data_IF_681032745650
#
_entry.id   IF_681032745650
#
_cell.length_a   1.000
_cell.length_b   1.000
_cell.length_c   1.000
_cell.angle_alpha   90.00
_cell.angle_beta   90.00
_cell.angle_gamma   90.00
#
_symmetry.space_group_name_H-M   'P 1'
#
loop_
_entity.id
_entity.type
_entity.pdbx_description
1 polymer ?
#
# COMPACT_ATOMS: atom_id res chain seq x y z
N UNK A 1 -14.85 -10.71 11.07
CA UNK A 1 -14.41 -9.29 11.05
C UNK A 1 -15.31 -8.71 9.81
N UNK A 2 -16.42 -7.57 10.30
CA UNK A 2 -16.93 -6.17 9.28
C UNK A 2 -15.89 -6.56 8.31
N UNK A 3 -16.02 -6.52 6.90
CA UNK A 3 -15.30 -6.10 5.79
C UNK A 3 -15.07 -4.73 5.62
N UNK A 4 -16.34 -4.02 6.24
CA UNK A 4 -16.11 -2.41 6.21
C UNK A 4 -14.85 -1.68 7.55
N UNK A 5 -14.96 -2.61 8.91
CA UNK A 5 -14.11 -2.77 9.44
C UNK A 5 -12.81 -2.92 8.76
N UNK A 6 -12.30 -4.13 8.28
CA UNK A 6 -11.06 -4.58 6.97
C UNK A 6 -10.70 -3.39 6.73
N UNK A 7 -11.00 -2.94 5.50
CA UNK A 7 -10.92 -2.06 4.50
C UNK A 7 -11.15 -0.46 5.24
N UNK A 8 -11.20 -0.48 6.41
CA UNK A 8 -10.92 1.22 7.31
C UNK A 8 -9.46 0.46 7.68
N UNK A 9 -9.39 -0.26 8.54
CA UNK A 9 -7.99 -1.24 9.01
C UNK A 9 -7.09 -1.10 8.15
N UNK A 10 -7.08 -1.21 6.93
CA UNK A 10 -5.95 -1.13 5.77
C UNK A 10 -5.83 0.11 4.96
N UNK A 11 -7.03 0.73 5.03
CA UNK A 11 -6.61 2.00 4.50
C UNK A 11 -5.74 3.21 5.17
N UNK A 12 -6.14 3.13 6.64
CA UNK A 12 -5.63 3.82 7.89
C UNK A 12 -4.16 3.54 8.55
N UNK A 13 -4.15 2.03 8.14
CA UNK A 13 -2.80 1.61 9.11
C UNK A 13 -1.73 1.15 7.84
N UNK A 14 -2.61 0.13 7.05
CA UNK A 14 -1.41 -0.71 6.14
C UNK A 14 -0.89 0.25 4.63
N UNK A 15 -2.08 0.85 4.18
CA UNK A 15 -1.46 1.46 2.76
C UNK A 15 -0.93 2.63 3.16
N UNK A 16 -0.59 3.49 3.67
CA UNK A 16 -0.03 5.06 3.74
C UNK A 16 1.30 4.62 4.37
N UNK A 17 1.94 3.23 4.94
CA UNK A 17 3.17 2.53 5.17
C UNK A 17 3.67 2.07 4.52
N UNK A 18 3.45 1.70 3.57
CA UNK A 18 3.09 0.65 2.16
C UNK A 18 3.95 1.64 0.60
N UNK A 19 2.94 2.55 0.83
CA UNK A 19 3.15 3.68 -0.06
C UNK A 19 4.88 4.38 -0.19
N UNK A 20 5.03 4.34 1.58
CA UNK A 20 6.05 5.22 1.83
C UNK A 20 7.03 4.38 1.48
N UNK A 21 7.56 3.00 1.31
CA UNK A 21 8.36 2.40 0.33
C UNK A 21 9.05 2.72 -0.40
N UNK A 22 10.84 2.25 -0.34
CA UNK A 22 11.16 2.74 -1.90
C UNK A 22 10.93 1.24 -2.75
N UNK A 23 10.61 2.11 -3.81
CA UNK A 23 10.24 1.51 -4.77
C UNK A 23 8.83 0.84 -5.20
N UNK A 24 8.25 1.52 -4.31
CA UNK A 24 6.18 1.46 -4.31
C UNK A 24 6.09 2.30 -5.03
N UNK A 25 5.75 1.78 -6.11
CA UNK A 25 5.18 3.24 -7.09
C UNK A 25 3.10 3.27 -7.31
N UNK A 26 2.32 2.23 -6.77
CA UNK A 26 1.49 2.47 -5.82
C UNK A 26 0.68 1.61 -5.03
N UNK A 27 -0.37 1.81 -4.38
CA UNK A 27 -0.92 0.58 -3.40
C UNK A 27 -2.48 0.91 -3.45
N UNK A 28 -2.91 -0.17 -4.64
CA UNK A 28 -4.85 -0.38 -4.45
C UNK A 28 -5.50 -1.18 -3.55
N UNK A 29 -6.21 -1.01 -2.95
CA UNK A 29 -7.40 -1.66 -2.15
C UNK A 29 -8.20 -1.90 -3.35
N UNK A 30 -8.25 -3.24 -3.49
CA UNK A 30 -9.50 -4.15 -4.16
C UNK A 30 -10.72 -4.70 -2.73
N UNK A 31 -12.38 -4.49 -3.17
CA UNK A 31 -13.00 -4.57 -2.25
C UNK A 31 -13.35 -3.77 -1.59
N UNK A 32 -12.86 -2.36 -1.97
CA UNK A 32 -12.47 -1.37 -0.65
C UNK A 32 -14.02 -0.86 -0.19
N UNK A 33 -14.15 -0.80 1.20
CA UNK A 33 -15.36 -0.33 2.38
C UNK A 33 -14.77 0.45 3.16
N UNK A 34 -14.26 1.83 2.66
CA UNK A 34 -13.81 2.59 3.85
C UNK A 34 -15.17 3.23 4.12
N UNK A 35 -15.21 3.64 5.41
CA UNK A 35 -16.02 4.26 6.49
C UNK A 35 -16.34 6.06 5.90
N UNK A 36 -17.42 5.92 5.67
CA UNK A 36 -18.44 6.98 5.48
C UNK A 36 -19.79 7.29 5.82
N UNK A 37 -19.96 8.58 6.50
CA UNK A 37 -21.76 9.48 6.84
C UNK A 37 -22.24 9.01 5.64
N UNK A 38 -23.35 8.45 5.94
CA UNK A 38 -24.34 7.90 4.88
C UNK A 38 -25.25 8.89 5.27
N UNK A 39 -25.80 9.47 4.56
CA UNK A 39 -27.04 10.12 4.31
C UNK A 39 -28.07 9.67 3.58
N UNK A 40 -29.28 9.10 3.97
CA UNK A 40 -30.13 8.00 3.26
C UNK A 40 -31.65 9.13 3.39
N UNK A 41 -31.57 9.88 1.82
CA UNK A 41 -32.90 11.07 2.09
C UNK A 41 -33.96 10.07 1.67
N UNK A 42 -34.92 10.68 2.32
CA UNK A 42 -36.54 9.78 1.95
C UNK A 42 -37.33 10.97 1.49
N UNK A 43 -37.19 10.61 0.25
CA UNK A 43 -37.62 11.54 -0.74
C UNK A 43 -39.76 11.83 -0.48
N UNK A 44 -40.08 11.38 0.11
CA UNK A 44 -41.70 11.65 0.42
C UNK A 44 -41.85 12.48 1.41
N UNK A 45 -40.77 12.47 2.28
CA UNK A 45 -40.70 13.14 3.68
C UNK A 45 -40.13 14.38 3.29
N UNK A 46 -39.00 14.71 2.22
CA UNK A 46 -38.27 15.48 1.19
C UNK A 46 -39.74 16.54 0.92
N UNK A 47 -40.23 15.94 -0.04
CA UNK A 47 -41.79 16.34 -0.63
C UNK A 47 -42.85 16.65 0.40
N UNK A 48 -43.25 16.41 0.86
CA UNK A 48 -43.96 16.92 2.27
C UNK A 48 -43.41 17.75 2.95
N UNK A 49 -42.40 18.47 2.87
CA UNK A 49 -41.57 19.51 3.63
C UNK A 49 -40.99 20.42 2.53
N UNK A 50 -41.59 20.51 1.40
CA UNK A 50 -40.74 20.94 0.28
C UNK A 50 -39.46 21.87 0.37
N UNK A 51 -38.73 20.38 0.73
CA UNK A 51 -37.68 20.46 0.90
C UNK A 51 -36.55 19.52 -0.20
N UNK A 52 -35.48 20.28 -0.61
CA UNK A 52 -34.77 19.25 -1.72
C UNK A 52 -33.59 18.52 -1.55
N UNK A 53 -32.88 17.83 -1.98
CA UNK A 53 -31.88 17.28 -1.83
C UNK A 53 -30.71 18.47 -1.78
N UNK A 54 -30.88 19.60 -2.66
CA UNK A 54 -29.81 20.28 -2.56
C UNK A 54 -29.93 21.00 -1.21
N UNK A 55 -30.94 21.52 -0.71
CA UNK A 55 -31.10 22.33 0.62
C UNK A 55 -30.37 21.27 1.86
N UNK A 56 -30.27 19.91 1.46
CA UNK A 56 -30.02 19.00 2.64
C UNK A 56 -28.14 19.19 2.24
N UNK A 57 -27.99 19.36 1.23
CA UNK A 57 -26.03 19.36 0.89
C UNK A 57 -25.66 20.53 1.60
N UNK A 58 -26.37 21.74 1.56
CA UNK A 58 -26.45 22.99 1.62
C UNK A 58 -26.27 23.09 3.43
N UNK A 59 -27.21 22.42 3.93
CA UNK A 59 -27.19 22.34 5.61
C UNK A 59 -26.22 21.69 6.00
N UNK A 60 -25.84 20.47 5.17
CA UNK A 60 -24.53 19.71 5.71
C UNK A 60 -23.05 20.65 5.52
N UNK A 61 -22.98 21.01 4.58
CA UNK A 61 -21.65 21.80 4.37
C UNK A 61 -21.91 23.52 5.09
N UNK A 62 -22.10 23.93 5.44
CA UNK A 62 -22.65 24.87 6.52
C UNK A 62 -22.50 24.64 8.03
N UNK A 63 -22.69 23.37 8.34
CA UNK A 63 -22.97 23.12 10.16
C UNK A 63 -21.53 21.78 9.93
N UNK A 64 -21.16 21.28 8.98
CA UNK A 64 -20.00 20.75 9.23
C UNK A 64 -18.52 21.06 8.69
N UNK A 65 -18.65 22.08 9.42
CA UNK A 65 -16.78 22.88 8.66
C UNK A 65 -16.04 23.09 9.58
N UNK A 66 -15.03 22.52 9.48
CA UNK A 66 -13.86 23.34 10.11
C UNK A 66 -13.69 24.96 10.60
N UNK A 67 -13.79 25.21 11.56
CA UNK A 67 -13.56 26.84 11.99
C UNK A 67 -12.86 26.71 12.55
N UNK A 68 -11.67 27.98 12.35
CA UNK A 68 -10.31 28.76 12.97
C UNK A 68 -11.33 29.91 13.78
N UNK A 69 -11.88 29.73 15.60
CA UNK A 69 -12.01 30.32 16.10
C UNK A 69 -11.18 31.64 16.65
N UNK A 70 -10.03 31.15 16.05
CA UNK A 70 -8.79 32.43 16.36
C UNK A 70 -8.35 32.17 18.08
N UNK A 71 -7.96 33.35 18.67
CA UNK A 71 -7.72 33.66 19.87
C UNK A 71 -7.85 34.49 21.06
N UNK A 72 -8.03 34.48 21.97
CA UNK A 72 -8.64 35.99 22.54
C UNK A 72 -7.30 36.03 23.14
N UNK A 73 -6.92 37.18 23.09
CA UNK A 73 -5.73 37.84 24.11
C UNK A 73 -4.89 37.91 22.64
N UNK A 74 -4.75 37.62 21.66
CA UNK A 74 -3.50 37.80 20.99
C UNK A 74 -4.00 39.37 20.64
N UNK A 75 -2.09 39.58 20.15
CA UNK A 75 -1.85 40.68 19.45
C UNK A 75 -2.27 41.21 18.22
N UNK A 76 -2.86 42.53 18.35
CA UNK A 76 -2.53 43.90 19.39
C UNK A 76 -3.88 43.61 20.11
N UNK A 77 -3.10 43.43 21.55
CA UNK A 77 -4.63 43.51 22.52
C UNK A 77 -4.30 44.43 23.19
N UNK A 78 -4.95 45.36 24.29
CA UNK A 78 -4.64 46.15 25.05
C UNK A 78 -3.74 45.99 26.40
N UNK A 79 -3.10 46.89 26.71
CA UNK A 79 -1.96 46.74 27.34
C UNK A 79 -2.81 46.57 29.17
N UNK A 80 -2.01 45.47 29.72
CA UNK A 80 -2.60 44.81 30.75
C UNK A 80 -3.44 43.63 30.57
N UNK A 81 -3.51 43.06 29.29
CA UNK A 81 -3.58 41.58 28.82
C UNK A 81 -3.04 40.36 29.35
N UNK A 82 -3.37 39.46 30.60
CA UNK A 82 -2.72 38.70 31.40
C UNK A 82 -2.52 37.57 30.85
N UNK A 83 -3.35 36.79 29.88
CA UNK A 83 -3.29 35.48 28.97
C UNK A 83 -3.37 35.53 27.40
N UNK A 84 -3.25 34.67 26.80
CA UNK A 84 -3.58 34.63 25.51
C UNK A 84 -4.07 33.15 25.62
N UNK A 85 -5.30 32.97 25.24
CA UNK A 85 -6.48 32.10 24.82
C UNK A 85 -6.65 31.48 23.58
N UNK A 86 -6.41 30.06 22.90
CA UNK A 86 -6.88 29.56 21.51
C UNK A 86 -8.50 29.38 21.91
N UNK A 87 -8.97 29.61 21.08
CA UNK A 87 -10.72 29.57 20.89
C UNK A 87 -10.73 28.23 20.16
N UNK A 88 -10.85 26.89 20.70
CA UNK A 88 -11.56 25.60 20.06
C UNK A 88 -12.82 25.93 19.90
N UNK A 89 -13.56 25.64 18.46
CA UNK A 89 -15.02 25.96 18.60
C UNK A 89 -15.38 24.60 17.80
N UNK A 90 -16.30 23.62 17.95
CA UNK A 90 -16.99 22.38 17.76
C UNK A 90 -17.08 22.44 16.30
N UNK A 91 -15.80 21.44 15.81
CA UNK A 91 -15.57 21.93 14.24
C UNK A 91 -16.59 20.71 13.45
N UNK A 92 -15.72 19.88 12.48
CA UNK A 92 -16.44 18.65 11.81
C UNK A 92 -17.21 17.70 12.82
N UNK A 93 -18.27 17.28 12.30
CA UNK A 93 -19.11 16.17 13.39
C UNK A 93 -18.48 15.04 12.95
N UNK A 94 -18.53 14.18 13.80
CA UNK A 94 -18.19 12.83 13.74
C UNK A 94 -19.23 11.63 13.80
N UNK A 95 -19.93 11.74 15.11
CA UNK A 95 -21.10 10.64 15.36
C UNK A 95 -22.13 10.96 14.12
N UNK A 96 -22.73 9.91 14.11
CA UNK A 96 -23.96 9.94 12.94
C UNK A 96 -25.26 10.76 14.10
N UNK A 97 -25.00 10.35 15.38
CA UNK A 97 -26.20 11.24 16.12
C UNK A 97 -25.96 12.82 15.82
N UNK A 98 -25.08 13.60 15.39
CA UNK A 98 -24.51 14.62 15.79
C UNK A 98 -25.22 15.36 14.36
N UNK A 99 -24.76 14.09 12.76
CA UNK A 99 -25.16 14.95 11.47
C UNK A 99 -26.80 14.85 11.96
N UNK A 100 -27.65 14.10 12.69
CA UNK A 100 -29.15 13.31 12.74
C UNK A 100 -29.52 15.17 13.43
N UNK A 101 -28.80 15.99 13.87
CA UNK A 101 -29.43 17.44 14.64
C UNK A 101 -28.92 18.31 14.06
N UNK A 102 -28.35 18.13 12.37
CA UNK A 102 -28.42 19.43 11.36
C UNK A 102 -29.86 19.64 11.35
N UNK A 103 -29.55 20.85 11.38
CA UNK A 103 -30.93 21.93 10.79
C UNK A 103 -31.24 22.13 9.45
N UNK A 104 -32.02 21.04 8.83
CA UNK A 104 -32.42 21.60 7.17
C UNK A 104 -32.97 22.86 7.14
N UNK A 105 -33.90 23.18 8.01
CA UNK A 105 -34.80 24.30 7.70
C UNK A 105 -35.67 24.79 8.91
N UNK A 106 -35.92 25.73 9.32
CA UNK A 106 -36.41 26.78 10.06
C UNK A 106 -37.70 27.15 9.94
N UNK A 107 -38.59 26.90 10.05
CA UNK A 107 -39.76 27.83 9.48
C UNK A 107 -40.31 28.84 10.43
N UNK A 108 -39.78 29.82 10.07
CA UNK A 108 -39.56 32.03 10.46
C UNK A 108 -41.95 31.86 11.42
N UNK A 109 -42.28 30.89 10.95
CA UNK A 109 -43.75 31.58 10.90
C UNK A 109 -44.20 31.11 12.02
N UNK A 110 -43.86 29.66 12.91
CA UNK A 110 -44.45 28.78 13.61
C UNK A 110 -43.27 28.14 14.06
N UNK A 111 -42.35 28.68 14.04
CA UNK A 111 -41.14 28.14 14.96
C UNK A 111 -40.38 26.80 15.03
N UNK A 112 -41.14 25.82 14.08
CA UNK A 112 -40.89 24.73 13.78
C UNK A 112 -39.42 24.45 13.58
N UNK A 113 -38.61 23.10 13.65
CA UNK A 113 -37.43 23.26 13.16
C UNK A 113 -37.28 21.60 12.40
N UNK A 114 -36.90 21.25 11.46
CA UNK A 114 -36.77 20.55 10.66
C UNK A 114 -35.25 19.97 10.09
N UNK A 115 -34.69 18.51 11.15
CA UNK A 115 -33.80 18.59 11.32
C UNK A 115 -33.30 17.12 10.19
N UNK A 116 -31.98 17.25 9.58
CA UNK A 116 -31.61 16.30 9.11
C UNK A 116 -32.20 14.65 9.58
N UNK A 117 -32.44 13.93 10.60
CA UNK A 117 -33.00 12.73 10.83
C UNK A 117 -34.05 12.69 10.69
N UNK A 118 -35.46 13.89 10.48
CA UNK A 118 -36.50 13.95 10.43
C UNK A 118 -37.10 13.18 8.85
N UNK A 119 -35.80 13.65 7.84
CA UNK A 119 -35.57 13.56 6.38
C UNK A 119 -35.25 12.69 6.16
N UNK A 120 -34.18 11.80 6.59
CA UNK A 120 -32.96 10.97 6.29
C UNK A 120 -32.46 9.90 7.16
N UNK A 121 -32.01 8.44 7.06
CA UNK A 121 -31.57 8.06 7.59
C UNK A 121 -30.27 7.97 7.47
N UNK A 122 -29.60 8.71 9.09
CA UNK A 122 -28.32 8.52 8.81
C UNK A 122 -27.38 7.33 9.71
N UNK A 123 -26.23 7.13 9.04
CA UNK A 123 -25.44 6.00 9.82
C UNK A 123 -23.77 5.47 9.33
N UNK A 124 -23.07 5.02 9.82
CA UNK A 124 -21.85 4.91 9.85
C UNK A 124 -21.41 3.51 8.85
N UNK A 125 -21.60 4.46 7.44
CA UNK A 125 -21.77 2.81 6.02
C UNK A 125 -20.55 2.95 5.63
N UNK A 126 -20.39 1.93 4.94
CA UNK A 126 -19.83 1.91 3.27
C UNK A 126 -19.61 2.89 2.32
N UNK A 127 -18.74 3.97 1.62
CA UNK A 127 -18.36 4.99 0.60
C UNK A 127 -18.96 4.38 -0.11
N UNK A 128 -18.65 3.25 -0.59
CA UNK A 128 -18.80 2.10 -1.80
C UNK A 128 -19.10 1.11 -1.92
N UNK A 129 -20.30 0.49 -1.91
CA UNK A 129 -20.44 -0.59 -2.03
C UNK A 129 -20.60 -1.56 -3.56
N UNK A 130 -20.04 -1.25 -4.23
CA UNK A 130 -19.91 -2.16 -5.37
C UNK A 130 -19.08 -2.56 -5.62
N UNK A 131 -17.91 -2.92 -4.71
CA UNK A 131 -17.02 -4.21 -4.78
C UNK A 131 -17.04 -4.87 -3.57
N UNK A 132 -16.78 -5.82 -3.31
CA UNK A 132 -16.44 -6.90 -2.40
C UNK A 132 -15.45 -7.98 -2.72
N UNK A 133 -14.02 -8.15 -1.75
CA UNK A 133 -13.59 -9.29 -2.19
C UNK A 133 -13.62 -10.24 -0.58
N UNK A 134 -13.64 -11.67 -1.35
CA UNK A 134 -13.50 -12.97 -0.42
C UNK A 134 -12.24 -13.88 -0.42
N UNK A 135 -11.62 -14.04 0.02
CA UNK A 135 -10.59 -15.18 0.14
C UNK A 135 -11.41 -16.65 0.42
N UNK A 136 -12.35 -17.71 -0.41
CA UNK A 136 -12.41 -18.67 -0.12
C UNK A 136 -13.99 -18.26 0.30
N UNK A 137 -14.50 -18.37 1.70
CA UNK A 137 -15.74 -18.05 2.35
C UNK A 137 -15.44 -16.92 2.99
N UNK A 138 -13.92 -16.51 3.24
CA UNK A 138 -13.65 -15.25 4.20
C UNK A 138 -13.71 -14.40 3.74
N UNK A 139 -14.10 -12.97 4.60
CA UNK A 139 -14.62 -11.32 3.96
C UNK A 139 -13.08 -11.25 3.99
N UNK A 140 -12.40 -10.45 2.86
CA UNK A 140 -10.97 -10.30 2.71
C UNK A 140 -11.03 -8.96 1.81
N UNK A 141 -9.83 -8.08 2.62
CA UNK A 141 -9.42 -7.01 1.53
C UNK A 141 -8.28 -7.31 1.10
N UNK A 142 -8.02 -6.68 -0.65
CA UNK A 142 -6.60 -6.96 -0.92
C UNK A 142 -6.42 -6.11 -1.57
N UNK A 143 -4.73 -5.55 -0.91
CA UNK A 143 -3.90 -5.21 -1.39
C UNK A 143 -3.11 -5.06 -2.16
N UNK A 144 -3.33 -4.36 -3.84
CA UNK A 144 -2.16 -4.76 -4.40
C UNK A 144 -1.05 -3.81 -4.52
N UNK A 145 0.10 -4.33 -4.46
CA UNK A 145 1.53 -2.96 -4.53
C UNK A 145 1.92 -3.37 -5.89
N UNK A 146 1.99 -2.01 -6.58
CA UNK A 146 2.74 -1.72 -7.58
C UNK A 146 4.02 -1.28 -7.76
N UNK A 147 4.58 -2.29 -8.11
CA UNK A 147 6.14 -1.54 -8.40
C UNK A 147 6.54 -0.37 -9.22
N UNK A 148 6.86 0.68 -8.76
CA UNK A 148 7.78 1.72 -9.05
C UNK A 148 8.82 1.74 -10.50
N UNK A 149 8.44 2.06 -11.91
CA UNK A 149 9.24 1.36 -12.85
C UNK A 149 11.06 1.56 -12.43
N UNK A 150 11.41 0.89 -12.80
CA UNK A 150 13.11 0.80 -12.74
C UNK A 150 13.75 0.71 -11.54
N UNK A 151 12.68 0.14 -10.66
CA UNK A 151 13.30 -0.33 -8.97
C UNK A 151 13.21 -2.20 -9.67
N UNK A 152 13.67 -2.43 -7.98
CA UNK A 152 13.84 -4.01 -7.71
C UNK A 152 12.76 -4.58 -7.07
N UNK A 153 12.34 -5.41 -8.02
CA UNK A 153 11.07 -6.61 -7.39
C UNK A 153 11.38 -7.27 -6.55
N UNK A 154 12.85 -7.96 -6.26
CA UNK A 154 13.00 -8.65 -5.25
C UNK A 154 13.17 -7.65 -4.19
N UNK A 155 14.10 -6.94 -4.08
CA UNK A 155 14.56 -5.97 -2.77
C UNK A 155 12.72 -5.09 -2.48
N UNK A 156 12.18 -5.16 -3.26
CA UNK A 156 10.80 -4.42 -3.19
C UNK A 156 10.10 -5.24 -2.01
N UNK A 157 9.64 -6.53 -3.07
CA UNK A 157 8.75 -8.01 -2.11
C UNK A 157 9.40 -8.12 -0.64
N UNK A 158 11.00 -7.97 -0.31
CA UNK A 158 11.72 -8.19 0.95
C UNK A 158 10.77 -7.34 2.07
N UNK A 159 11.10 -6.12 1.40
CA UNK A 159 10.65 -4.69 2.45
C UNK A 159 9.19 -4.99 2.48
N UNK A 160 8.51 -5.09 1.56
CA UNK A 160 6.56 -5.04 1.97
C UNK A 160 6.42 -6.04 3.03
N UNK A 161 7.12 -7.61 2.53
CA UNK A 161 6.86 -8.55 3.46
C UNK A 161 7.69 -8.32 5.11
N UNK A 162 8.54 -7.17 5.28
CA UNK A 162 9.17 -7.09 6.87
C UNK A 162 8.31 -6.10 6.96
N UNK A 163 7.43 -5.10 6.33
CA UNK A 163 6.81 -4.22 6.60
C UNK A 163 5.52 -4.61 7.08
N UNK A 164 4.47 -5.52 6.59
CA UNK A 164 3.70 -6.36 6.44
C UNK A 164 3.88 -6.82 7.75
N UNK A 165 5.24 -7.22 8.29
CA UNK A 165 5.24 -8.30 9.96
C UNK A 165 5.55 -7.21 10.40
N UNK A 166 6.08 -6.51 10.83
CA UNK A 166 5.84 -5.16 11.56
C UNK A 166 4.45 -4.65 12.08
N UNK A 167 3.89 -4.15 10.89
CA UNK A 167 2.67 -3.87 11.02
C UNK A 167 1.30 -4.70 11.55
N UNK A 168 1.11 -6.15 11.14
CA UNK A 168 0.70 -7.20 11.76
C UNK A 168 0.63 -7.25 13.09
N UNK A 169 1.49 -6.87 14.10
CA UNK A 169 1.58 -7.42 15.27
C UNK A 169 0.52 -5.69 16.05
N UNK A 170 0.15 -4.60 15.51
CA UNK A 170 -0.87 -3.93 15.89
C UNK A 170 -2.55 -4.50 15.68
N UNK A 171 -2.30 -5.60 14.58
CA UNK A 171 -3.77 -5.97 13.58
C UNK A 171 -5.11 -6.30 15.38
N UNK A 172 -5.57 -6.25 15.44
CA UNK A 172 -7.02 -6.37 16.18
C UNK A 172 -7.21 -8.01 16.15
N UNK A 173 -7.26 -8.45 17.59
CA UNK A 173 -7.65 -9.83 17.70
C UNK A 173 -8.28 -10.53 16.37
N UNK A 174 -7.87 -11.57 15.66
CA UNK A 174 -8.78 -12.19 14.44
C UNK A 174 -8.76 -11.71 12.90
N UNK A 175 -7.63 -10.38 12.97
CA UNK A 175 -7.23 -10.30 11.78
C UNK A 175 -5.86 -10.81 11.63
N UNK A 176 -5.87 -11.44 10.59
CA UNK A 176 -4.55 -11.88 9.87
C UNK A 176 -4.09 -11.50 8.16
N UNK A 177 -3.08 -11.38 7.72
CA UNK A 177 -2.66 -11.11 6.87
C UNK A 177 -2.15 -12.31 6.37
N UNK A 178 -2.15 -12.53 4.53
CA UNK A 178 -1.18 -13.36 3.88
C UNK A 178 -1.21 -13.20 2.55
N UNK A 179 -0.07 -13.11 2.10
CA UNK A 179 0.75 -13.01 0.69
C UNK A 179 0.25 -13.90 0.18
N UNK A 180 -0.72 -13.78 -0.99
CA UNK A 180 -1.12 -15.02 -1.55
C UNK A 180 -1.01 -14.56 -3.47
N UNK A 181 -0.70 -13.48 -4.17
CA UNK A 181 0.05 -13.67 -5.24
C UNK A 181 1.08 -12.75 -5.02
N UNK A 182 2.26 -13.80 -5.71
CA UNK A 182 3.78 -12.83 -5.46
C UNK A 182 4.31 -13.53 -6.78
N UNK A 183 4.71 -12.51 -7.34
CA UNK A 183 5.32 -12.80 -9.38
C UNK A 183 6.67 -12.83 -8.85
N UNK A 184 7.18 -12.60 -7.63
CA UNK A 184 8.89 -12.38 -7.30
C UNK A 184 9.50 -13.95 -7.46
N UNK A 185 8.20 -15.00 -6.72
CA UNK A 185 8.47 -16.23 -5.97
C UNK A 185 8.73 -16.96 -7.61
N UNK A 186 8.58 -16.47 -8.94
CA UNK A 186 9.10 -17.28 -10.32
C UNK A 186 10.11 -16.82 -10.27
N UNK A 187 10.45 -15.53 -10.32
CA UNK A 187 12.05 -14.91 -10.37
C UNK A 187 13.06 -15.41 -9.71
N UNK A 188 12.54 -15.10 -8.48
CA UNK A 188 13.62 -16.13 -7.27
C UNK A 188 13.85 -17.92 -7.66
N UNK A 189 13.15 -18.17 -7.76
CA UNK A 189 13.38 -19.81 -8.51
C UNK A 189 14.02 -20.29 -9.45
N UNK A 190 13.74 -19.14 -10.70
CA UNK A 190 14.36 -19.13 -11.71
C UNK A 190 16.10 -18.88 -11.22
N UNK A 191 16.11 -17.52 -10.97
CA UNK A 191 17.68 -17.23 -10.62
C UNK A 191 17.98 -18.21 -9.97
N UNK A 192 17.66 -18.93 -8.98
CA UNK A 192 18.40 -19.90 -8.33
C UNK A 192 18.82 -21.24 -8.92
N UNK A 193 17.54 -21.69 -9.52
CA UNK A 193 18.52 -22.99 -10.51
C UNK A 193 19.18 -22.82 -11.84
N UNK A 194 19.44 -21.10 -11.94
CA UNK A 194 20.18 -21.21 -13.05
C UNK A 194 21.60 -21.20 -12.03
N UNK A 195 21.55 -20.56 -10.96
CA UNK A 195 22.94 -20.45 -10.17
C UNK A 195 23.64 -22.10 -9.76
N UNK A 196 22.74 -22.83 -9.60
CA UNK A 196 22.76 -24.17 -9.30
C UNK A 196 23.16 -25.04 -11.01
N UNK A 197 22.24 -24.60 -11.74
CA UNK A 197 23.24 -25.21 -13.34
C UNK A 197 24.50 -24.26 -13.50
N UNK A 198 24.84 -22.90 -13.02
CA UNK A 198 25.84 -22.43 -13.26
C UNK A 198 27.16 -23.42 -12.64
N UNK A 199 26.72 -23.58 -10.85
CA UNK A 199 28.00 -24.33 -10.53
C UNK A 199 27.92 -25.87 -10.91
N UNK A 200 26.92 -26.64 -11.50
CA UNK A 200 26.89 -27.89 -12.39
C UNK A 200 27.63 -27.84 -13.36
N UNK A 201 27.66 -26.66 -14.11
CA UNK A 201 28.33 -26.61 -15.42
C UNK A 201 30.09 -26.78 -15.24
N UNK A 202 30.61 -25.61 -14.30
CA UNK A 202 31.60 -25.43 -13.51
C UNK A 202 31.70 -27.09 -13.36
N UNK A 203 31.49 -27.86 -12.32
CA UNK A 203 32.02 -28.88 -11.79
C UNK A 203 32.30 -29.70 -13.03
N UNK A 204 31.57 -29.67 -13.84
CA UNK A 204 31.52 -30.81 -15.57
C UNK A 204 32.76 -30.77 -16.05
N UNK A 205 32.48 -29.17 -16.71
CA UNK A 205 33.85 -28.46 -17.08
C UNK A 205 35.32 -29.10 -15.98
N UNK A 206 35.68 -28.90 -15.20
CA UNK A 206 36.44 -28.95 -14.28
C UNK A 206 36.77 -30.79 -13.92
N UNK A 207 35.78 -31.61 -13.98
CA UNK A 207 35.33 -32.95 -14.49
C UNK A 207 36.23 -33.28 -15.72
N UNK A 208 35.75 -32.65 -16.80
CA UNK A 208 36.48 -33.15 -18.20
C UNK A 208 37.70 -32.45 -18.35
N UNK A 209 37.91 -31.41 -18.12
CA UNK A 209 39.61 -30.77 -17.98
C UNK A 209 40.42 -31.84 -17.50
N UNK A 210 40.20 -32.52 -16.10
CA UNK A 210 40.68 -33.18 -15.50
C UNK A 210 41.10 -34.59 -15.80
N UNK A 211 39.94 -35.11 -16.68
CA UNK A 211 39.85 -36.48 -16.92
C UNK A 211 41.14 -36.42 -18.10
N UNK A 212 41.14 -35.29 -19.31
CA UNK A 212 42.12 -35.12 -20.40
C UNK A 212 43.27 -34.82 -19.83
N UNK A 213 44.10 -33.68 -18.94
CA UNK A 213 44.90 -33.60 -18.60
C UNK A 213 45.72 -34.10 -17.55
N UNK A 214 45.02 -34.99 -16.76
CA UNK A 214 45.23 -36.46 -15.78
C UNK A 214 46.32 -35.67 -14.14
N UNK A 215 46.47 -34.41 -14.68
CA UNK A 215 47.55 -33.66 -13.82
C UNK A 215 47.01 -32.26 -12.94
N UNK A 216 46.51 -32.68 -11.48
CA UNK A 216 46.24 -31.72 -11.01
C UNK A 216 46.52 -30.22 -10.98
N UNK A 217 48.07 -30.64 -10.82
CA UNK A 217 48.77 -28.74 -11.21
C UNK A 217 47.73 -27.83 -12.70
N UNK A 218 47.64 -28.94 -13.58
CA UNK A 218 47.33 -28.45 -14.88
C UNK A 218 45.66 -27.88 -14.80
N UNK A 219 45.10 -29.05 -13.98
CA UNK A 219 43.41 -28.71 -13.64
C UNK A 219 43.03 -27.10 -12.95
N UNK A 220 44.20 -27.10 -12.19
CA UNK A 220 43.97 -25.97 -11.49
C UNK A 220 44.22 -24.57 -12.31
N UNK A 221 44.70 -24.22 -13.42
CA UNK A 221 44.69 -22.98 -14.17
C UNK A 221 42.85 -22.70 -14.38
N UNK A 222 42.46 -23.64 -15.61
CA UNK A 222 40.98 -23.58 -15.29
C UNK A 222 40.23 -22.91 -14.62
N UNK A 223 40.37 -23.85 -13.21
CA UNK A 223 39.47 -24.01 -12.48
C UNK A 223 39.51 -23.09 -11.45
N UNK A 224 40.98 -21.86 -11.30
CA UNK A 224 40.69 -20.35 -11.05
C UNK A 224 40.27 -19.38 -12.02
N UNK A 225 40.63 -19.40 -13.25
CA UNK A 225 40.37 -19.01 -14.20
C UNK A 225 38.77 -18.50 -14.70
N UNK A 226 37.94 -19.47 -14.56
CA UNK A 226 36.26 -19.40 -14.73
C UNK A 226 35.69 -18.22 -13.41
N UNK A 227 35.49 -18.82 -12.52
CA UNK A 227 35.45 -17.92 -11.25
C UNK A 227 36.21 -16.47 -11.48
N UNK A 228 37.31 -16.73 -11.33
CA UNK A 228 37.92 -15.04 -11.83
C UNK A 228 37.55 -14.16 -12.68
N UNK A 229 36.70 -14.76 -14.48
CA UNK A 229 36.30 -14.14 -15.49
C UNK A 229 35.16 -13.89 -15.26
N UNK A 230 34.63 -14.98 -14.45
CA UNK A 230 32.74 -14.02 -14.08
C UNK A 230 32.57 -13.41 -13.25
N UNK A 231 33.75 -13.16 -11.95
CA UNK A 231 33.62 -11.93 -11.11
C UNK A 231 34.38 -10.45 -11.90
N UNK A 232 35.11 -10.85 -12.59
CA UNK A 232 35.56 -9.83 -13.78
C UNK A 232 34.23 -9.08 -14.41
N UNK A 233 33.82 -9.67 -14.73
CA UNK A 233 32.61 -9.81 -15.68
C UNK A 233 31.08 -9.17 -14.97
N UNK A 234 31.05 -9.92 -13.74
CA UNK A 234 30.47 -9.08 -12.97
C UNK A 234 30.23 -7.75 -12.21
N UNK A 235 31.94 -7.51 -12.10
CA UNK A 235 32.41 -6.20 -11.81
C UNK A 235 32.10 -4.89 -13.46
N UNK A 236 32.19 -5.52 -14.46
CA UNK A 236 31.91 -4.31 -15.49
C UNK A 236 30.69 -4.59 -15.65
N UNK A 237 29.97 -5.24 -15.23
CA UNK A 237 28.34 -5.18 -15.69
C UNK A 237 27.78 -4.55 -14.80
N UNK A 238 28.48 -4.46 -13.31
CA UNK A 238 27.66 -2.86 -12.16
C UNK A 238 28.60 -1.80 -12.37
N UNK A 239 29.65 -1.88 -12.73
CA UNK A 239 30.34 -0.20 -13.54
C UNK A 239 29.45 0.11 -14.39
N UNK A 240 29.23 -0.79 -15.28
CA UNK A 240 28.39 -0.49 -16.71
C UNK A 240 26.70 0.02 -15.98
N UNK A 241 26.27 -0.41 -15.23
CA UNK A 241 24.73 -0.34 -14.58
C UNK A 241 24.16 -1.20 -14.87
N UNK A 242 24.58 -2.83 -15.36
CA UNK A 242 23.58 -3.52 -15.82
C UNK A 242 23.00 -4.11 -14.68
N UNK A 243 22.02 -4.82 -14.82
CA UNK A 243 21.43 -5.74 -13.69
C UNK A 243 21.72 -7.00 -13.96
N UNK A 244 21.56 -7.51 -13.11
CA UNK A 244 21.62 -9.25 -12.89
C UNK A 244 20.44 -9.89 -13.36
N UNK A 245 20.28 -10.41 -14.44
CA UNK A 245 18.98 -10.95 -14.77
C UNK A 245 19.05 -12.32 -15.42
N UNK A 246 17.96 -12.85 -15.79
CA UNK A 246 18.09 -14.34 -16.47
C UNK A 246 18.67 -14.29 -17.73
N UNK A 247 18.73 -13.33 -18.75
CA UNK A 247 19.43 -12.68 -19.85
C UNK A 247 21.19 -12.72 -19.65
N UNK A 248 21.48 -11.91 -18.78
CA UNK A 248 22.65 -11.81 -18.34
C UNK A 248 23.29 -13.46 -17.27
N UNK A 249 22.40 -14.09 -16.98
CA UNK A 249 23.20 -15.63 -16.52
C UNK A 249 23.13 -16.53 -17.74
N UNK A 250 21.60 -16.44 -18.40
CA UNK A 250 22.33 -17.58 -19.62
C UNK A 250 23.43 -16.97 -20.27
N UNK A 251 23.88 -15.96 -20.75
CA UNK A 251 25.16 -15.24 -21.53
C UNK A 251 26.65 -15.29 -19.90
N UNK A 252 26.29 -15.81 -19.05
CA UNK A 252 27.67 -16.06 -18.06
C UNK A 252 27.73 -17.91 -18.40
N UNK A 253 26.45 -18.40 -18.45
CA UNK A 253 26.60 -19.93 -19.08
C UNK A 253 27.31 -20.07 -19.74
N UNK A 254 26.52 -19.26 -21.06
CA UNK A 254 27.62 -19.73 -22.11
C UNK A 254 29.32 -19.06 -22.57
N UNK A 255 29.42 -18.17 -21.81
CA UNK A 255 30.74 -17.96 -21.46
C UNK A 255 31.77 -18.75 -20.90
N UNK A 256 31.43 -19.33 -19.92
CA UNK A 256 32.06 -20.49 -19.08
C UNK A 256 32.48 -21.31 -20.77
N UNK A 257 31.92 -22.07 -21.33
CA UNK A 257 32.42 -22.76 -22.51
C UNK A 257 33.49 -22.27 -23.07
N UNK A 258 33.34 -20.84 -23.54
CA UNK A 258 34.14 -19.58 -24.32
C UNK A 258 35.88 -19.88 -23.64
N UNK A 259 35.85 -19.44 -22.00
CA UNK A 259 36.68 -19.14 -21.04
C UNK A 259 37.82 -20.59 -21.21
N UNK A 260 36.96 -21.70 -21.17
CA UNK A 260 37.47 -23.16 -21.14
C UNK A 260 38.46 -23.33 -22.52
N UNK A 261 37.68 -23.22 -23.31
CA UNK A 261 38.73 -23.21 -24.41
C UNK A 261 40.58 -22.25 -24.72
N UNK A 262 40.36 -21.58 -23.87
CA UNK A 262 41.33 -20.20 -24.31
C UNK A 262 42.36 -20.21 -22.74
N UNK A 263 41.74 -21.20 -22.03
CA UNK A 263 42.88 -21.02 -20.67
C UNK A 263 43.05 -22.74 -20.56
#
# INVERSE_FOLDING_TARGET
VDPVALSNLAYLQVVDPLKRLPGVGDVQIFGERRYSMRVWLDPDKLANLGITAVDVQNAIAEQNVQVAAGKIGQSPAPAGTAFEMQVNAVGRLSDPKEFGDIVVRANSQNGSLVRLRDVARIELGALQYSSSAFFGKDPTVVLAVYQMPGSNALDLQQRVKDKMQELSQRFPKGVHYAMHYDTTRFVSASMHDVLITLGEALVLVVAVVFIFLQSWRTTIIPTIAIPVSLIATLAIMYMLGFSLNMLSLLGMVLAIGLVVDDA
#
